data_IF_361274571620
#
_entry.id   IF_361274571620
#
_cell.length_a   1.000
_cell.length_b   1.000
_cell.length_c   1.000
_cell.angle_alpha   90.00
_cell.angle_beta   90.00
_cell.angle_gamma   90.00
#
_symmetry.space_group_name_H-M   'P 1'
#
loop_
_entity.id
_entity.type
_entity.pdbx_description
1 polymer ?
#
# COMPACT_ATOMS: atom_id res chain seq x y z
N UNK A 1 -7.80 -20.15 22.38
CA UNK A 1 -7.14 -19.33 21.21
C UNK A 1 -6.21 -18.99 21.42
N UNK A 2 -5.77 -19.72 20.09
CA UNK A 2 -3.99 -19.48 20.31
C UNK A 2 -3.40 -18.34 19.74
N UNK A 3 -3.09 -17.75 21.06
CA UNK A 3 -1.69 -16.62 20.82
C UNK A 3 -1.02 -16.69 18.89
N UNK A 4 -1.20 -15.61 17.68
CA UNK A 4 -0.64 -15.80 17.16
C UNK A 4 0.44 -14.89 17.18
N UNK A 5 1.11 -15.56 17.54
CA UNK A 5 2.27 -14.63 17.75
C UNK A 5 2.88 -13.29 16.50
N UNK A 6 3.01 -12.49 17.14
CA UNK A 6 3.18 -11.00 16.35
C UNK A 6 3.55 -11.13 15.52
N UNK A 7 4.85 -11.97 15.25
CA UNK A 7 6.09 -11.94 14.51
C UNK A 7 5.47 -12.41 13.18
N UNK A 8 5.56 -12.24 11.81
CA UNK A 8 5.13 -12.75 10.83
C UNK A 8 6.32 -13.36 10.63
N UNK A 9 5.70 -14.64 9.90
CA UNK A 9 7.08 -15.64 9.35
C UNK A 9 7.34 -15.75 8.03
N UNK A 10 8.47 -15.86 7.15
CA UNK A 10 8.69 -15.76 6.17
C UNK A 10 7.88 -16.15 4.65
N UNK A 11 6.76 -16.83 4.90
CA UNK A 11 5.70 -18.06 4.34
C UNK A 11 4.83 -16.33 4.34
N UNK A 12 4.01 -15.76 5.31
CA UNK A 12 3.44 -14.78 5.57
C UNK A 12 3.58 -13.43 4.69
N UNK A 13 5.49 -13.44 5.15
CA UNK A 13 5.71 -12.22 4.21
C UNK A 13 6.13 -12.01 2.75
N UNK A 14 6.38 -13.67 1.95
CA UNK A 14 6.21 -13.52 0.98
C UNK A 14 4.49 -13.70 0.21
N UNK A 15 3.74 -13.98 1.30
CA UNK A 15 2.27 -13.54 0.70
C UNK A 15 2.08 -11.97 0.67
N UNK A 16 2.48 -11.29 1.63
CA UNK A 16 2.20 -9.82 1.49
C UNK A 16 3.14 -9.13 0.20
N UNK A 17 4.08 -9.88 -0.11
CA UNK A 17 5.00 -9.42 -0.99
C UNK A 17 4.13 -9.63 -2.56
N UNK A 18 3.53 -10.68 -2.82
CA UNK A 18 3.24 -11.57 -4.00
C UNK A 18 1.78 -10.53 -3.64
N UNK A 19 0.82 -9.79 -3.07
CA UNK A 19 0.31 -9.18 -2.72
C UNK A 19 0.09 -7.71 -3.64
N UNK A 20 1.64 -7.65 -3.41
CA UNK A 20 1.66 -5.93 -4.03
C UNK A 20 2.45 -6.10 -5.03
N UNK A 21 2.81 -7.19 -5.24
CA UNK A 21 3.35 -7.57 -6.72
C UNK A 21 2.13 -7.37 -8.04
N UNK A 22 1.06 -8.30 -7.63
CA UNK A 22 -0.05 -8.80 -8.06
C UNK A 22 -1.26 -7.52 -8.32
N UNK A 23 -1.04 -6.27 -7.33
CA UNK A 23 -1.44 -4.59 -7.22
C UNK A 23 -1.22 -3.94 -8.67
N UNK A 24 -2.04 -3.48 -9.18
CA UNK A 24 -1.22 -2.35 -10.02
C UNK A 24 -0.20 -1.26 -9.37
N UNK A 25 0.55 -1.37 -10.52
CA UNK A 25 2.11 -0.69 -10.13
C UNK A 25 1.41 0.73 -9.52
N UNK A 26 2.01 1.33 -8.39
CA UNK A 26 2.03 2.63 -8.05
C UNK A 26 2.89 3.73 -9.41
N UNK A 27 2.98 4.99 -8.69
CA UNK A 27 2.58 5.57 -7.27
C UNK A 27 0.63 5.57 -7.57
N UNK A 28 -0.16 5.63 -6.04
CA UNK A 28 -1.16 5.69 -6.39
C UNK A 28 -1.22 7.14 -5.54
N UNK A 29 -2.41 7.99 -5.72
CA UNK A 29 -2.70 8.92 -5.03
C UNK A 29 -4.46 9.24 -4.94
N UNK A 30 -4.45 9.54 -3.92
CA UNK A 30 -6.09 10.40 -3.80
C UNK A 30 -6.33 11.80 -4.03
N UNK A 31 -7.36 11.36 -5.28
CA UNK A 31 -7.76 12.49 -5.62
C UNK A 31 -9.31 12.71 -4.57
N UNK A 32 -9.36 14.16 -4.02
CA UNK A 32 -10.58 13.78 -3.57
C UNK A 32 -11.43 15.40 -4.04
N UNK A 33 -13.10 15.15 -4.34
CA UNK A 33 -13.63 16.44 -4.89
C UNK A 33 -13.79 17.15 -3.54
N UNK A 34 -13.88 18.58 -4.15
CA UNK A 34 -13.59 19.53 -2.96
C UNK A 34 -12.44 20.15 -2.33
N UNK A 35 -11.43 19.13 -2.32
CA UNK A 35 -9.96 19.40 -1.73
C UNK A 35 -8.91 18.92 -3.04
N UNK A 36 -9.11 18.17 -3.66
CA UNK A 36 -7.71 17.93 -4.92
C UNK A 36 -8.25 18.72 -6.26
N UNK A 37 -9.59 18.57 -6.91
CA UNK A 37 -10.64 18.96 -7.74
C UNK A 37 -11.85 19.28 -7.49
N UNK A 38 -12.43 20.26 -8.21
CA UNK A 38 -13.71 20.71 -7.86
C UNK A 38 -14.85 20.29 -8.49
N UNK A 39 -14.84 19.21 -9.09
CA UNK A 39 -15.66 18.09 -10.24
C UNK A 39 -15.67 16.83 -10.28
N UNK A 40 -16.62 16.11 -10.36
CA UNK A 40 -16.53 14.57 -10.33
C UNK A 40 -16.30 13.73 -8.86
N UNK A 41 -16.70 12.63 -9.08
CA UNK A 41 -16.16 11.36 -7.89
C UNK A 41 -15.04 11.77 -7.37
N UNK A 42 -14.90 11.57 -6.05
CA UNK A 42 -13.50 11.13 -5.21
C UNK A 42 -12.68 9.95 -6.44
N UNK A 43 -11.88 10.10 -6.32
CA UNK A 43 -10.94 8.49 -7.13
C UNK A 43 -9.49 8.18 -6.25
N UNK A 44 -8.75 7.13 -6.12
CA UNK A 44 -7.58 6.79 -6.30
C UNK A 44 -6.66 6.81 -7.70
N UNK A 45 -5.98 7.95 -8.02
CA UNK A 45 -5.23 7.59 -9.60
C UNK A 45 -4.25 6.57 -9.36
N UNK A 46 -3.65 5.57 -10.23
CA UNK A 46 -2.81 4.54 -9.86
C UNK A 46 -2.33 5.20 -11.05
N UNK A 47 -0.92 4.59 -11.03
CA UNK A 47 0.77 5.61 -12.29
C UNK A 47 0.68 6.93 -12.36
N UNK A 48 0.12 7.49 -10.86
CA UNK A 48 0.31 8.99 -10.97
C UNK A 48 1.41 9.68 -11.09
N UNK A 49 1.66 10.91 -12.45
CA UNK A 49 2.85 11.31 -13.14
C UNK A 49 3.30 10.65 -13.84
N UNK A 50 2.76 9.48 -14.13
CA UNK A 50 3.21 8.87 -15.52
C UNK A 50 2.62 9.01 -16.93
N UNK A 51 1.28 9.60 -16.55
CA UNK A 51 0.14 9.57 -17.52
C UNK A 51 -0.47 8.67 -18.00
N UNK A 52 0.16 7.24 -17.92
CA UNK A 52 -1.02 5.98 -17.95
C UNK A 52 -1.57 5.43 -16.84
N UNK A 53 -2.13 5.93 -15.73
CA UNK A 53 -2.81 5.49 -14.99
C UNK A 53 -4.42 5.55 -15.32
N UNK A 54 -4.69 4.65 -14.30
CA UNK A 54 -6.40 4.47 -14.18
C UNK A 54 -6.90 4.83 -13.09
N UNK A 55 -8.21 5.12 -13.00
CA UNK A 55 -8.82 5.53 -11.22
C UNK A 55 -9.65 4.31 -10.88
N UNK A 56 -9.49 4.22 -9.30
CA UNK A 56 -10.09 3.24 -8.94
C UNK A 56 -11.16 4.34 -7.91
N UNK A 57 -12.68 4.29 -8.43
CA UNK A 57 -13.44 4.77 -7.42
C UNK A 57 -13.70 3.43 -6.25
N UNK A 58 -13.96 4.01 -4.67
CA UNK A 58 -14.49 3.68 -3.62
C UNK A 58 -15.04 4.00 -3.11
N UNK A 59 -16.50 3.04 -3.15
CA UNK A 59 -17.98 3.45 -2.70
C UNK A 59 -18.05 3.60 -1.20
N UNK A 60 -18.39 4.14 -0.41
CA UNK A 60 -18.54 3.89 1.10
C UNK A 60 -17.51 4.45 1.88
N UNK A 61 -16.17 4.67 1.47
CA UNK A 61 -15.19 4.98 1.69
C UNK A 61 -15.29 6.38 2.20
N UNK A 62 -14.93 6.93 3.74
CA UNK A 62 -14.58 8.11 3.84
C UNK A 62 -12.91 8.51 3.41
N UNK A 63 -13.27 9.85 3.26
CA UNK A 63 -11.41 10.81 2.83
C UNK A 63 -10.51 10.01 3.23
N UNK A 64 -10.22 9.43 4.49
CA UNK A 64 -8.86 8.85 5.66
C UNK A 64 -8.56 7.48 4.66
N UNK A 65 -9.62 6.37 4.78
CA UNK A 65 -9.60 5.40 4.43
C UNK A 65 -9.13 5.53 2.60
N UNK A 66 -9.59 6.11 1.65
CA UNK A 66 -8.96 6.58 0.71
C UNK A 66 -7.68 6.96 0.67
N UNK A 67 -6.91 7.84 1.13
CA UNK A 67 -6.15 8.42 1.57
C UNK A 67 -5.11 7.23 2.13
N UNK A 68 -5.19 6.52 2.99
CA UNK A 68 -5.04 5.71 3.46
C UNK A 68 -4.27 4.33 2.46
N UNK A 69 -5.47 3.43 1.52
CA UNK A 69 -5.52 2.80 1.04
C UNK A 69 -4.31 3.05 -0.33
N UNK A 70 -4.42 4.48 -0.67
CA UNK A 70 -3.41 5.13 -1.76
C UNK A 70 -1.92 5.11 -1.20
N UNK A 71 -1.64 5.29 0.11
CA UNK A 71 -0.36 5.35 0.70
C UNK A 71 -0.32 4.21 1.15
N UNK A 72 -0.92 3.25 1.64
CA UNK A 72 -0.44 1.54 1.45
C UNK A 72 0.31 1.26 0.97
N UNK A 73 -0.18 1.17 -1.03
CA UNK A 73 0.55 0.74 -1.92
C UNK A 73 1.86 1.51 -2.13
N UNK A 74 2.48 2.38 -1.42
CA UNK A 74 3.62 2.78 -1.49
C UNK A 74 4.32 2.66 -0.70
N UNK A 75 3.93 2.43 0.89
CA UNK A 75 4.32 2.16 2.18
C UNK A 75 4.72 0.35 2.36
N UNK A 76 3.44 -0.53 1.98
CA UNK A 76 4.10 -2.01 2.18
C UNK A 76 4.71 -2.23 1.33
N UNK A 77 5.53 -2.04 0.22
CA UNK A 77 6.97 -2.65 -0.41
C UNK A 77 7.66 -2.06 0.56
N UNK A 78 7.88 -0.95 1.24
CA UNK A 78 9.24 -0.40 1.71
C UNK A 78 9.23 -0.48 3.24
N UNK A 79 7.83 -1.22 3.67
CA UNK A 79 8.04 -1.75 5.01
C UNK A 79 8.24 -3.07 4.98
N UNK A 80 8.17 -3.90 4.16
CA UNK A 80 8.79 -5.43 3.54
C UNK A 80 10.54 -5.10 3.26
N UNK A 81 11.12 -4.12 2.93
CA UNK A 81 12.12 -3.72 2.65
C UNK A 81 12.85 -3.54 3.54
N UNK A 82 12.05 -3.38 4.35
CA UNK A 82 12.81 -3.06 6.36
C UNK A 82 12.74 -4.03 7.14
N UNK A 83 12.12 -4.68 6.81
CA UNK A 83 11.86 -6.01 7.26
C UNK A 83 13.22 -7.28 7.00
N UNK A 84 13.30 -7.03 5.89
CA UNK A 84 14.56 -7.59 5.36
C UNK A 84 15.58 -7.61 5.54
N UNK A 85 15.83 -5.95 5.65
CA UNK A 85 17.09 -5.35 6.28
C UNK A 85 17.22 -5.86 7.63
N UNK A 86 16.55 -5.69 8.21
CA UNK A 86 16.39 -5.50 9.81
C UNK A 86 16.52 -7.48 10.11
N UNK A 87 15.83 -8.12 9.43
CA UNK A 87 16.23 -9.43 9.93
C UNK A 87 17.81 -9.74 9.61
N UNK A 88 18.41 -9.36 8.26
CA UNK A 88 19.64 -10.01 7.20
C UNK A 88 20.47 -9.09 8.62
N UNK A 89 20.54 -7.78 9.42
CA UNK A 89 21.04 -7.50 10.58
C UNK A 89 21.33 -8.27 11.71
N UNK A 90 20.11 -8.57 11.98
CA UNK A 90 20.21 -10.01 13.48
C UNK A 90 20.93 -10.88 13.29
N UNK A 91 20.90 -11.62 12.03
CA UNK A 91 21.48 -12.81 11.42
C UNK A 91 23.24 -12.43 11.70
N UNK A 92 23.53 -11.44 10.80
CA UNK A 92 24.34 -11.14 11.32
C UNK A 92 25.43 -10.87 12.87
N UNK A 93 24.53 -10.32 13.86
CA UNK A 93 24.88 -10.20 15.08
C UNK A 93 24.59 -11.20 16.26
N UNK A 94 24.27 -11.97 15.80
CA UNK A 94 24.32 -13.46 15.96
C UNK A 94 25.10 -14.41 15.94
#
# INVERSE_FOLDING_TARGET
MSEKSDILNDDELESIRQRCELATPGPWQSFIEGRDHTSGSSFVMTGAGTGSGNDIELSGATVADQDFIAHARQDIPRLLAEIGRSRALKSRSG
#
